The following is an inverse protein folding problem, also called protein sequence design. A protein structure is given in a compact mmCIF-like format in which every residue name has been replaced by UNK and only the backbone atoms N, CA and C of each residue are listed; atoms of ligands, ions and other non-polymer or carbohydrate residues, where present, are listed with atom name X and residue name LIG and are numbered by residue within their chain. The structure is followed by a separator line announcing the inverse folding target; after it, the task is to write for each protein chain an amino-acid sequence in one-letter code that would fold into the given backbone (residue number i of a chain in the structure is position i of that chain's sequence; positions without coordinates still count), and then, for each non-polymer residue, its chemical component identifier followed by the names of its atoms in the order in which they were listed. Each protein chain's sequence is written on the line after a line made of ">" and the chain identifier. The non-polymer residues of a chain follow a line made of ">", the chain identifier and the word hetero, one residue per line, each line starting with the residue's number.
data_IF_536317450923
#
_entry.id   IF_536317450923
#
_cell.length_a   1.000
_cell.length_b   1.000
_cell.length_c   1.000
_cell.angle_alpha   90.00
_cell.angle_beta   90.00
_cell.angle_gamma   90.00
#
_symmetry.space_group_name_H-M   'P 1'
#
loop_
_entity.id
_entity.type
_entity.pdbx_description
1 polymer ?
#
# COMPACT_ATOMS: atom_id res chain seq x y z
N UNK A 1 -12.80 1.34 -6.66
CA UNK A 1 -11.77 0.12 -5.73
C UNK A 1 -10.90 -0.17 -6.78
N UNK A 2 -10.02 -0.12 -7.23
CA UNK A 2 -9.09 -0.53 -7.69
C UNK A 2 -8.26 -1.22 -7.36
N UNK A 3 -8.63 -2.71 -7.32
CA UNK A 3 -7.85 -3.87 -6.74
C UNK A 3 -6.26 -4.10 -7.21
N UNK A 4 -5.20 -4.33 -6.85
CA UNK A 4 -3.90 -4.62 -6.83
C UNK A 4 -4.25 -5.73 -8.14
N UNK A 5 -3.53 -5.32 -9.21
CA UNK A 5 -3.19 -6.15 -10.38
C UNK A 5 -1.99 -7.12 -10.21
N UNK A 6 -0.61 -6.61 -9.74
CA UNK A 6 1.03 -7.06 -9.60
C UNK A 6 1.08 -7.87 -8.26
N UNK A 7 -0.13 -7.63 -7.69
CA UNK A 7 -0.24 -8.20 -5.79
C UNK A 7 0.52 -7.25 -5.27
N UNK A 8 1.55 -7.92 -4.54
CA UNK A 8 2.50 -7.39 -3.21
C UNK A 8 3.72 -6.65 -3.83
N UNK A 9 4.04 -6.89 -5.05
CA UNK A 9 5.10 -6.11 -5.86
C UNK A 9 4.53 -4.85 -6.40
N UNK A 10 3.65 -4.08 -6.56
CA UNK A 10 2.88 -2.91 -6.46
C UNK A 10 2.92 -2.52 -5.57
N UNK A 11 2.07 -2.88 -4.57
CA UNK A 11 2.10 -2.24 -3.25
C UNK A 11 3.51 -1.82 -2.57
N UNK A 12 4.50 -2.68 -3.00
CA UNK A 12 5.78 -2.25 -2.56
C UNK A 12 6.34 -1.38 -3.00
N UNK A 13 6.10 -1.05 -4.65
CA UNK A 13 6.41 -0.06 -5.69
C UNK A 13 6.06 1.33 -5.41
N UNK A 14 4.45 1.13 -5.13
CA UNK A 14 3.77 2.28 -4.65
C UNK A 14 4.50 3.28 -3.25
N UNK A 15 4.36 2.44 -2.22
CA UNK A 15 5.06 2.91 -0.83
C UNK A 15 6.85 3.47 -0.86
N UNK A 16 7.37 3.00 -1.86
CA UNK A 16 8.75 3.14 -2.41
C UNK A 16 8.78 4.53 -3.33
N UNK A 17 7.81 5.30 -3.94
CA UNK A 17 7.62 6.21 -4.57
C UNK A 17 7.25 7.35 -3.56
N UNK A 18 6.23 6.52 -3.03
CA UNK A 18 5.64 7.67 -1.89
C UNK A 18 6.60 7.78 -1.11
N UNK A 19 8.13 7.09 -0.59
CA UNK A 19 9.16 7.57 0.67
C UNK A 19 9.84 8.57 -0.19
N UNK A 20 9.58 8.72 -1.55
CA UNK A 20 10.86 10.09 -2.46
C UNK A 20 9.67 11.02 -2.35
N UNK A 21 8.48 10.83 -2.23
CA UNK A 21 7.74 12.40 -2.21
C UNK A 21 8.01 13.09 -0.57
N UNK A 22 7.97 14.28 -0.63
CA UNK A 22 8.26 15.08 0.19
C UNK A 22 7.22 15.72 1.32
N UNK A 23 6.29 15.10 1.30
CA UNK A 23 4.57 15.11 1.30
C UNK A 23 4.40 14.14 1.82
N UNK A 24 4.79 13.17 2.57
CA UNK A 24 3.87 11.46 2.64
C UNK A 24 4.01 11.86 4.16
N UNK A 25 2.85 11.31 4.82
CA UNK A 25 2.42 11.26 5.91
C UNK A 25 2.56 9.92 6.60
N UNK A 26 2.67 9.59 7.80
CA UNK A 26 2.64 7.89 8.16
C UNK A 26 1.46 8.36 9.40
N UNK A 27 0.81 7.60 9.24
CA UNK A 27 -0.12 7.50 10.75
C UNK A 27 -0.13 5.77 11.24
N UNK A 28 0.87 5.83 12.19
CA UNK A 28 0.92 4.95 12.73
C UNK A 28 0.02 4.37 13.91
N UNK A 29 -0.84 5.34 14.53
CA UNK A 29 -2.13 5.15 14.90
C UNK A 29 -3.41 4.62 14.43
N UNK A 30 -3.19 4.39 13.46
CA UNK A 30 -4.19 3.56 12.24
C UNK A 30 -3.71 2.70 11.25
N UNK A 31 -4.35 1.51 11.40
CA UNK A 31 -3.63 0.06 11.00
C UNK A 31 -5.03 -0.56 9.51
N UNK A 32 -4.25 -0.03 8.85
CA UNK A 32 -5.21 -0.31 7.47
C UNK A 32 -4.72 -1.67 6.67
N UNK A 33 -6.31 -2.47 6.82
CA UNK A 33 -5.54 -3.83 5.78
C UNK A 33 -5.70 -4.11 3.99
N UNK A 34 -4.59 -4.35 3.87
CA UNK A 34 -4.44 -4.38 2.19
C UNK A 34 -4.30 -5.78 2.02
N UNK A 35 -5.66 -6.32 1.17
CA UNK A 35 -5.92 -7.76 0.52
C UNK A 35 -5.26 -7.14 -1.39
N UNK A 36 -4.75 -8.80 -1.55
CA UNK A 36 -4.27 -8.48 -2.97
C UNK A 36 -3.95 -10.31 -3.32
N UNK A 37 -4.31 -10.50 -4.18
CA UNK A 37 -4.01 -11.98 -5.19
C UNK A 37 -2.52 -12.38 -5.39
N UNK A 38 -2.14 -12.95 -5.08
CA UNK A 38 -0.77 -13.55 -5.12
C UNK A 38 -0.66 -14.47 -6.87
N UNK A 39 0.40 -14.35 -7.01
CA UNK A 39 0.05 -15.15 -8.39
C UNK A 39 -0.05 -16.83 -8.48
N UNK A 40 -0.37 -17.55 -7.53
CA UNK A 40 -0.50 -18.89 -7.25
C UNK A 40 -2.18 -18.56 -7.08
N UNK A 41 -3.26 -17.76 -7.14
CA UNK A 41 -4.24 -17.37 -6.99
C UNK A 41 -5.09 -17.27 -5.36
N UNK A 42 -3.95 -17.45 -4.76
CA UNK A 42 -4.66 -16.92 -3.25
C UNK A 42 -4.64 -15.64 -2.69
N UNK A 43 -5.66 -15.57 -1.75
CA UNK A 43 -5.61 -14.07 -1.50
C UNK A 43 -4.43 -14.15 -0.17
N UNK A 44 -3.69 -12.92 0.13
CA UNK A 44 -3.24 -12.42 1.04
C UNK A 44 -3.56 -11.04 1.23
N UNK A 45 -3.09 -10.73 2.23
CA UNK A 45 -3.73 -9.56 3.26
C UNK A 45 -2.10 -9.51 3.87
N UNK A 46 -2.05 -8.01 4.58
CA UNK A 46 -1.08 -7.48 5.17
C UNK A 46 -1.93 -5.95 5.56
N UNK A 47 -1.13 -6.05 6.93
CA UNK A 47 -1.58 -5.01 7.77
C UNK A 47 -0.87 -3.31 7.95
N UNK A 48 -0.75 -2.62 7.61
CA UNK A 48 0.70 -1.57 7.71
C UNK A 48 -0.17 -0.32 8.38
N UNK A 49 0.56 0.31 8.74
CA UNK A 49 -0.41 1.83 8.97
C UNK A 49 -0.70 2.75 7.73
N UNK A 50 -1.65 3.53 8.18
CA UNK A 50 -2.33 4.69 7.20
C UNK A 50 -1.32 5.23 6.38
N UNK A 51 -0.96 5.43 4.91
CA UNK A 51 -0.17 6.69 4.54
C UNK A 51 -0.71 7.53 3.47
N UNK A 52 -0.55 9.18 3.77
CA UNK A 52 -1.07 9.56 3.36
C UNK A 52 -0.63 10.18 2.41
N UNK A 53 -0.64 10.79 0.77
CA UNK A 53 0.06 11.13 0.12
C UNK A 53 -0.82 12.44 -0.15
N UNK A 54 -0.26 13.63 0.21
CA UNK A 54 -0.57 15.13 -0.23
C UNK A 54 -0.14 15.98 -0.91
N UNK A 55 -1.36 16.12 -1.96
CA UNK A 55 -1.04 16.54 -3.05
C UNK A 55 -1.14 18.04 -2.78
N UNK A 56 -0.63 19.06 -4.18
CA UNK A 56 -0.45 20.49 -3.65
C UNK A 56 -1.21 20.65 -4.71
#
# INVERSE_FOLDING_TARGET
>A
RHPLRYGLAELVAYLQLAGEWPKTAVDDDVQEQVSWQSDAGVMRQATLPRIILLRN
#
